data_IF_308016878570
#
_entry.id   IF_308016878570
#
_cell.length_a   1.000
_cell.length_b   1.000
_cell.length_c   1.000
_cell.angle_alpha   90.00
_cell.angle_beta   90.00
_cell.angle_gamma   90.00
#
_symmetry.space_group_name_H-M   'P 1'
#
loop_
_entity.id
_entity.type
_entity.pdbx_description
1 polymer ?
#
# COMPACT_ATOMS: atom_id res chain seq x y z
N UNK A 1 -6.47 33.01 -22.84
CA UNK A 1 -7.74 31.99 -22.12
C UNK A 1 -8.04 30.61 -21.87
N UNK A 2 -7.37 29.97 -21.57
CA UNK A 2 -7.66 28.81 -20.75
C UNK A 2 -9.38 27.95 -21.53
N UNK A 3 -9.39 26.91 -22.28
CA UNK A 3 -10.97 26.59 -22.24
C UNK A 3 -11.51 26.09 -20.84
N UNK A 4 -11.97 26.40 -20.57
CA UNK A 4 -12.82 25.88 -19.18
C UNK A 4 -13.38 24.49 -19.22
N UNK A 5 -14.15 24.31 -20.28
CA UNK A 5 -15.06 23.38 -20.50
C UNK A 5 -13.93 21.96 -21.08
N UNK A 6 -13.20 22.48 -21.37
CA UNK A 6 -12.27 21.55 -21.96
C UNK A 6 -11.18 21.01 -20.47
N UNK A 7 -10.92 22.05 -19.59
CA UNK A 7 -10.51 21.55 -18.08
C UNK A 7 -11.36 20.92 -17.32
N UNK A 8 -12.59 20.84 -17.21
CA UNK A 8 -13.61 20.35 -16.29
C UNK A 8 -13.58 19.00 -17.06
N UNK A 9 -13.97 18.55 -18.45
CA UNK A 9 -13.91 17.47 -19.07
C UNK A 9 -12.76 16.51 -18.56
N UNK A 10 -10.89 17.39 -19.07
CA UNK A 10 -10.28 16.87 -18.48
C UNK A 10 -10.18 16.31 -16.84
N UNK A 11 -10.68 17.34 -15.84
CA UNK A 11 -10.54 16.34 -14.66
C UNK A 11 -11.42 15.18 -14.33
N UNK A 12 -12.64 14.89 -15.48
CA UNK A 12 -13.46 13.88 -15.08
C UNK A 12 -12.85 12.97 -15.96
N UNK A 13 -12.24 13.32 -17.13
CA UNK A 13 -11.24 11.73 -17.29
C UNK A 13 -10.12 11.17 -16.47
N UNK A 14 -9.69 11.93 -16.34
CA UNK A 14 -8.56 11.80 -15.06
C UNK A 14 -9.57 11.07 -14.24
N UNK A 15 -10.00 11.29 -13.04
CA UNK A 15 -10.86 10.50 -12.41
C UNK A 15 -11.38 9.06 -12.50
N UNK A 16 -11.98 9.00 -14.14
CA UNK A 16 -12.60 7.96 -14.32
C UNK A 16 -11.88 7.14 -15.36
N UNK A 17 -10.70 7.61 -15.88
CA UNK A 17 -10.35 6.74 -16.82
C UNK A 17 -8.71 6.62 -16.34
N UNK A 18 -7.72 7.73 -15.91
CA UNK A 18 -6.36 8.12 -15.89
C UNK A 18 -6.01 7.52 -14.46
N UNK A 19 -7.01 7.80 -13.43
CA UNK A 19 -6.71 7.42 -12.18
C UNK A 19 -6.51 6.81 -11.56
N UNK A 20 -7.42 5.71 -12.41
CA UNK A 20 -8.35 4.18 -12.16
C UNK A 20 -6.93 3.44 -11.97
N UNK A 21 -7.05 2.50 -11.22
CA UNK A 21 -5.84 1.00 -11.54
C UNK A 21 -6.18 0.39 -12.85
N UNK A 22 -5.03 0.20 -13.11
CA UNK A 22 -5.04 -0.64 -14.58
C UNK A 22 -5.53 -2.04 -14.67
N UNK A 23 -5.81 -2.45 -13.88
CA UNK A 23 -6.15 -4.16 -13.22
C UNK A 23 -6.91 -4.19 -12.37
N UNK A 24 -7.99 -4.82 -12.05
CA UNK A 24 -8.87 -4.73 -10.84
C UNK A 24 -7.66 -5.53 -10.27
N UNK A 25 -7.01 -6.31 -9.66
CA UNK A 25 -6.08 -7.13 -9.36
C UNK A 25 -4.81 -6.76 -8.78
N UNK A 26 -4.84 -5.08 -9.27
CA UNK A 26 -3.98 -4.22 -8.73
C UNK A 26 -3.74 -3.74 -7.08
N UNK A 27 -4.82 -4.22 -6.69
CA UNK A 27 -4.81 -3.88 -4.92
C UNK A 27 -4.19 -5.08 -3.97
N UNK A 28 -4.75 -6.21 -4.75
CA UNK A 28 -3.89 -7.54 -3.98
C UNK A 28 -2.58 -7.89 -4.34
N UNK A 29 -2.09 -7.28 -5.48
CA UNK A 29 -0.43 -7.67 -5.68
C UNK A 29 0.50 -6.54 -5.75
N UNK A 30 0.16 -5.67 -4.79
CA UNK A 30 0.93 -4.48 -4.21
C UNK A 30 1.79 -4.78 -3.90
N UNK A 31 3.10 -4.53 -4.18
CA UNK A 31 4.46 -4.78 -3.84
C UNK A 31 5.03 -4.36 -1.96
N UNK A 32 3.85 -3.58 -1.94
CA UNK A 32 4.23 -2.96 -0.32
C UNK A 32 3.97 -3.91 0.62
N UNK A 33 4.66 -4.45 1.49
CA UNK A 33 4.32 -5.07 2.76
C UNK A 33 3.00 -4.20 3.50
N UNK A 34 3.30 -2.71 3.91
CA UNK A 34 2.45 -1.80 4.70
C UNK A 34 1.25 -2.00 4.20
N UNK A 35 1.10 -2.13 2.59
CA UNK A 35 -0.62 -2.23 1.81
C UNK A 35 -0.78 -3.51 1.84
N UNK A 36 -0.14 -5.04 1.98
CA UNK A 36 -0.79 -5.67 1.78
C UNK A 36 -0.92 -6.14 2.86
N UNK A 37 -0.58 -5.81 4.40
CA UNK A 37 -0.87 -6.05 5.61
C UNK A 37 -2.68 -5.24 6.08
N UNK A 38 -2.59 -4.07 5.11
CA UNK A 38 -3.70 -3.03 6.13
C UNK A 38 -5.48 -3.49 4.44
N UNK A 39 -4.63 -4.27 3.77
CA UNK A 39 -5.33 -4.62 2.80
C UNK A 39 -5.88 -6.26 3.54
N UNK A 40 -5.15 -6.67 3.88
CA UNK A 40 -5.48 -8.31 4.82
C UNK A 40 -6.07 -7.95 6.24
N UNK A 41 -5.78 -6.87 7.02
CA UNK A 41 -7.11 -6.22 7.78
C UNK A 41 -8.39 -5.89 7.17
N UNK A 42 -8.68 -5.58 6.19
CA UNK A 42 -9.83 -4.63 5.35
C UNK A 42 -10.66 -6.13 4.86
N UNK A 43 -9.90 -6.72 4.65
CA UNK A 43 -10.45 -8.33 3.95
C UNK A 43 -10.96 -8.73 5.25
N UNK A 44 -10.42 -8.45 6.37
CA UNK A 44 -10.87 -9.43 7.70
C UNK A 44 -12.13 -8.31 8.12
N UNK A 45 -11.82 -7.17 8.52
CA UNK A 45 -13.02 -6.56 9.03
C UNK A 45 -14.43 -5.82 8.44
N UNK A 46 -14.43 -5.98 7.45
CA UNK A 46 -15.78 -5.73 6.95
C UNK A 46 -16.65 -6.31 6.82
N UNK A 47 -17.79 -5.96 7.02
CA UNK A 47 -19.14 -6.66 7.31
C UNK A 47 -19.62 -8.14 6.91
N UNK A 48 -20.30 -8.78 7.21
CA UNK A 48 -20.34 -9.84 6.68
C UNK A 48 -21.39 -10.01 5.21
N UNK A 49 -21.84 -8.95 5.59
CA UNK A 49 -23.21 -8.76 4.53
C UNK A 49 -22.34 -7.72 2.99
N UNK A 50 -22.15 -8.71 1.97
CA UNK A 50 -21.38 -7.98 0.94
C UNK A 50 -22.08 -6.84 0.35
N UNK A 51 -23.51 -6.83 0.50
CA UNK A 51 -24.80 -5.45 -0.35
C UNK A 51 -24.17 -4.27 0.12
N UNK A 52 -23.38 -4.36 1.16
CA UNK A 52 -23.48 -2.85 2.25
C UNK A 52 -22.02 -2.73 1.28
N UNK A 53 -21.02 -3.42 0.63
CA UNK A 53 -19.61 -2.77 0.15
C UNK A 53 -20.01 -1.71 -1.00
N UNK A 54 -20.50 -1.03 -0.50
CA UNK A 54 -20.78 0.56 -1.24
C UNK A 54 -19.72 1.54 -0.79
N UNK A 55 -19.03 1.93 -1.41
CA UNK A 55 -18.04 3.07 0.00
C UNK A 55 -18.84 4.43 0.22
N UNK A 56 -20.31 4.94 -0.40
CA UNK A 56 -21.34 5.66 0.06
C UNK A 56 -22.00 5.22 0.91
N UNK A 57 -21.76 3.95 1.21
CA UNK A 57 -22.70 3.18 2.13
C UNK A 57 -22.71 4.04 3.53
N UNK A 58 -23.63 3.99 4.13
CA UNK A 58 -23.62 4.48 5.60
C UNK A 58 -22.64 3.29 6.24
N UNK A 59 -22.95 1.89 6.22
CA UNK A 59 -22.21 0.33 6.76
C UNK A 59 -20.86 0.52 6.60
N UNK A 60 -19.96 1.69 5.37
CA UNK A 60 -19.05 1.59 5.07
C UNK A 60 -18.26 2.48 5.79
N UNK A 61 -18.94 3.88 6.54
CA UNK A 61 -18.18 5.08 7.29
C UNK A 61 -17.04 4.80 7.90
N UNK A 62 -17.18 3.58 8.78
CA UNK A 62 -15.96 2.90 9.72
C UNK A 62 -14.49 3.20 8.70
N UNK A 63 -14.50 2.55 7.33
CA UNK A 63 -13.67 1.97 6.24
C UNK A 63 -13.53 2.97 5.78
N UNK A 64 -13.68 3.57 5.47
CA UNK A 64 -13.49 4.94 4.38
C UNK A 64 -12.08 5.71 4.49
N UNK A 65 -11.52 5.95 5.91
CA UNK A 65 -10.23 6.95 5.94
C UNK A 65 -9.14 5.00 5.83
N UNK A 66 -9.40 4.65 5.68
CA UNK A 66 -8.31 3.45 5.42
C UNK A 66 -8.88 3.11 3.49
N UNK A 67 -9.89 2.94 3.21
CA UNK A 67 -9.79 3.19 1.78
C UNK A 67 -9.26 4.33 0.90
N UNK A 68 -9.41 5.40 1.66
CA UNK A 68 -8.96 6.68 1.37
C UNK A 68 -7.61 6.27 1.21
N UNK A 69 -6.94 6.30 2.56
CA UNK A 69 -5.44 6.01 2.69
C UNK A 69 -4.73 5.39 1.57
N UNK A 70 -5.19 3.63 1.29
CA UNK A 70 -4.88 2.93 0.59
C UNK A 70 -5.03 3.82 -0.71
N UNK A 71 -6.19 4.30 -1.50
CA UNK A 71 -6.30 4.42 -2.87
C UNK A 71 -5.28 6.01 -3.09
N UNK A 72 -5.00 7.06 -1.63
CA UNK A 72 -3.96 7.66 -1.75
C UNK A 72 -2.22 7.09 -1.95
N UNK A 73 -1.72 6.40 -1.48
CA UNK A 73 -1.06 5.73 -1.28
C UNK A 73 -0.25 5.41 -2.96
N UNK A 74 -1.54 4.26 -3.37
CA UNK A 74 -1.79 3.72 -5.25
C UNK A 74 -1.24 4.79 -6.14
N UNK A 75 -1.98 5.98 -5.72
CA UNK A 75 -1.47 7.08 -6.49
C UNK A 75 -0.63 7.73 -6.51
N UNK A 76 0.04 7.87 -5.46
CA UNK A 76 1.55 8.59 -4.89
C UNK A 76 2.57 7.77 -5.89
N UNK A 77 2.59 6.52 -5.60
CA UNK A 77 3.41 5.29 -6.48
C UNK A 77 3.39 5.39 -7.57
N UNK A 78 1.83 4.73 -8.02
CA UNK A 78 1.49 4.18 -9.54
C UNK A 78 1.02 5.10 -11.11
N UNK A 79 0.46 6.39 -10.15
CA UNK A 79 -0.06 7.50 -11.30
C UNK A 79 0.50 9.08 -10.85
N UNK A 80 1.90 8.76 -9.82
CA UNK A 80 1.91 10.55 -9.81
C UNK A 80 2.12 11.59 -10.87
N UNK A 81 2.37 11.32 -12.45
CA UNK A 81 2.32 12.32 -12.78
C UNK A 81 0.72 12.85 -13.16
N UNK A 82 -0.75 12.05 -12.89
CA UNK A 82 -1.60 12.35 -13.27
C UNK A 82 -2.38 12.62 -12.70
N UNK A 83 -2.17 12.46 -10.89
CA UNK A 83 -2.70 13.33 -9.78
C UNK A 83 -1.97 14.25 -9.60
N UNK A 84 -0.43 14.96 -10.26
CA UNK A 84 -0.17 15.70 -10.39
C UNK A 84 -1.16 16.97 -11.56
N UNK A 85 -0.88 16.27 -12.38
CA UNK A 85 -2.28 16.73 -13.10
C UNK A 85 -3.76 17.38 -12.79
N UNK A 86 -4.32 15.91 -11.91
CA UNK A 86 -5.31 16.37 -11.24
C UNK A 86 -5.48 17.40 -10.67
N UNK A 87 -4.44 17.76 -9.37
CA UNK A 87 -4.36 19.19 -8.25
C UNK A 87 -4.15 19.88 -9.04
N UNK A 88 -3.42 20.29 -9.80
CA UNK A 88 -3.16 21.56 -10.70
C UNK A 88 -4.71 21.73 -11.36
N UNK A 89 -4.94 21.23 -12.07
CA UNK A 89 -6.01 21.54 -12.90
C UNK A 89 -7.26 22.03 -11.50
N UNK A 90 -7.41 20.98 -10.72
CA UNK A 90 -8.21 21.70 -9.54
C UNK A 90 -8.08 22.91 -8.70
N UNK A 91 -6.56 23.03 -8.27
CA UNK A 91 -6.32 24.46 -8.37
C UNK A 91 -6.46 25.87 -8.75
N UNK A 92 -6.58 25.50 -10.04
CA UNK A 92 -6.51 26.08 -11.40
C UNK A 92 -8.37 26.85 -11.53
N UNK A 93 -9.07 25.47 -10.98
CA UNK A 93 -10.57 25.95 -10.68
C UNK A 93 -10.87 27.08 -9.81
N UNK A 94 -10.41 26.29 -8.87
CA UNK A 94 -10.21 27.34 -7.52
C UNK A 94 -10.15 28.53 -7.86
N UNK A 95 -8.50 28.68 -8.06
CA UNK A 95 -7.86 30.03 -7.85
C UNK A 95 -9.06 31.03 -9.16
N UNK A 96 -9.55 30.32 -10.23
CA UNK A 96 -10.79 31.13 -11.31
C UNK A 96 -11.60 31.64 -10.35
N UNK A 97 -12.53 30.97 -9.50
CA UNK A 97 -13.59 31.25 -8.85
C UNK A 97 -13.62 32.42 -8.27
N UNK A 98 -12.47 31.68 -7.31
CA UNK A 98 -12.30 33.03 -5.80
C UNK A 98 -11.99 33.99 -6.88
N UNK A 99 -10.90 34.51 -8.21
CA UNK A 99 -11.09 35.64 -8.95
C UNK A 99 -12.71 36.30 -9.23
N UNK A 100 -13.16 35.35 -10.16
CA UNK A 100 -14.49 36.03 -10.10
C UNK A 100 -14.91 36.21 -8.85
N UNK A 101 -15.41 35.93 -7.92
CA UNK A 101 -16.42 35.97 -7.04
C UNK A 101 -15.93 37.02 -5.56
N UNK A 102 -14.57 36.70 -5.74
CA UNK A 102 -13.85 37.10 -4.52
C UNK A 102 -14.02 36.23 -3.10
N UNK A 103 -12.60 36.25 -2.18
CA UNK A 103 -12.35 35.58 -1.83
C UNK A 103 -13.48 35.87 -0.19
N UNK A 104 -13.88 34.44 0.86
CA UNK A 104 -14.65 34.48 1.62
C UNK A 104 -16.16 34.91 1.41
N UNK A 105 -16.82 34.84 -0.01
CA UNK A 105 -17.84 34.86 -0.61
C UNK A 105 -18.54 33.78 -0.48
N UNK A 106 -19.79 33.70 -0.49
CA UNK A 106 -20.72 32.17 -0.55
C UNK A 106 -20.37 31.64 -1.94
N UNK A 107 -19.89 32.31 -3.01
CA UNK A 107 -19.20 31.56 -3.95
C UNK A 107 -17.75 31.13 -4.14
N UNK A 108 -17.19 31.42 -3.24
CA UNK A 108 -15.89 30.94 -3.04
C UNK A 108 -16.16 29.50 -2.28
N UNK A 109 -17.08 29.72 -1.16
CA UNK A 109 -17.24 28.42 -0.52
C UNK A 109 -17.56 27.28 -1.76
N UNK A 110 -18.23 27.92 -2.56
CA UNK A 110 -18.37 26.95 -3.96
C UNK A 110 -17.32 26.31 -4.50
N UNK A 111 -15.98 26.95 -4.02
CA UNK A 111 -15.27 26.74 -5.21
C UNK A 111 -14.49 25.80 -4.62
N UNK A 112 -14.18 25.45 -2.79
CA UNK A 112 -14.19 25.03 -1.99
C UNK A 112 -14.39 22.90 -2.24
N UNK A 113 -16.20 23.48 -2.51
CA UNK A 113 -17.02 22.42 -2.42
C UNK A 113 -16.83 21.86 -3.65
N UNK A 114 -16.69 22.59 -4.85
CA UNK A 114 -16.39 21.62 -6.04
C UNK A 114 -15.10 20.86 -5.95
N UNK A 115 -14.24 21.27 -5.36
CA UNK A 115 -12.94 20.44 -4.95
C UNK A 115 -12.92 19.65 -4.28
N UNK A 116 -13.74 19.60 -3.03
CA UNK A 116 -14.07 18.28 -2.19
C UNK A 116 -14.63 17.31 -3.19
N UNK A 117 -15.76 17.75 -3.87
CA UNK A 117 -16.63 17.41 -4.19
C UNK A 117 -16.18 16.47 -5.46
N UNK A 118 -14.83 16.93 -6.00
CA UNK A 118 -14.23 16.30 -6.94
C UNK A 118 -13.12 15.06 -6.08
N UNK A 119 -12.45 15.47 -5.20
CA UNK A 119 -11.96 14.31 -4.19
C UNK A 119 -12.58 13.20 -4.63
N UNK A 120 -13.71 13.55 -3.69
CA UNK A 120 -14.67 12.61 -2.79
C UNK A 120 -15.12 11.38 -4.09
N UNK A 121 -15.35 11.94 -5.30
CA UNK A 121 -16.04 11.26 -6.72
C UNK A 121 -14.47 10.30 -6.77
N UNK A 122 -13.12 10.96 -6.86
CA UNK A 122 -12.05 10.15 -7.10
C UNK A 122 -11.98 9.10 -5.90
N UNK A 123 -11.88 9.22 -4.70
CA UNK A 123 -11.78 8.58 -3.94
C UNK A 123 -13.29 7.05 -3.77
N UNK A 124 -14.56 7.91 -4.00
CA UNK A 124 -15.61 7.10 -4.17
C UNK A 124 -15.26 5.39 -4.89
N UNK A 125 -14.45 6.00 -6.70
CA UNK A 125 -14.40 5.29 -7.38
C UNK A 125 -13.32 4.24 -6.93
N UNK A 126 -12.30 4.94 -6.78
CA UNK A 126 -11.24 3.91 -5.92
C UNK A 126 -11.14 3.06 -4.86
N UNK A 127 -12.27 3.25 -3.75
CA UNK A 127 -12.67 2.85 -2.92
C UNK A 127 -13.81 1.55 -3.16
N UNK A 128 -14.39 1.70 -4.41
CA UNK A 128 -15.17 1.00 -4.94
C UNK A 128 -14.48 -0.13 -5.34
N UNK A 129 -13.30 0.45 -6.54
CA UNK A 129 -12.48 -0.55 -6.78
C UNK A 129 -11.61 -1.51 -5.77
N UNK A 130 -11.24 -1.04 -5.15
CA UNK A 130 -10.65 -1.84 -3.99
C UNK A 130 -12.14 -2.80 -3.24
N UNK A 131 -12.82 -2.74 -2.66
CA UNK A 131 -13.73 -3.27 -2.43
C UNK A 131 -14.38 -4.54 -3.65
N UNK A 132 -14.38 -3.72 -4.90
CA UNK A 132 -14.53 -4.79 -5.88
C UNK A 132 -13.74 -6.22 -5.69
N UNK A 133 -12.32 -5.68 -5.67
CA UNK A 133 -11.18 -6.84 -5.77
C UNK A 133 -11.12 -7.56 -4.38
N UNK A 134 -11.61 -7.01 -3.57
CA UNK A 134 -11.70 -7.72 -2.06
C UNK A 134 -12.53 -9.04 -2.15
N UNK A 135 -13.93 -8.54 -2.67
CA UNK A 135 -15.08 -9.27 -3.14
C UNK A 135 -14.75 -10.42 -3.99
N UNK A 136 -14.10 -10.37 -5.37
CA UNK A 136 -13.69 -11.45 -6.22
C UNK A 136 -13.04 -12.32 -5.30
N UNK A 137 -11.75 -11.44 -4.69
CA UNK A 137 -11.14 -12.45 -3.70
C UNK A 137 -11.54 -13.36 -2.64
N UNK A 138 -12.67 -13.11 -1.67
CA UNK A 138 -13.47 -13.75 -1.04
C UNK A 138 -14.03 -15.00 -2.32
N UNK A 139 -14.65 -14.58 -3.22
CA UNK A 139 -15.15 -15.72 -3.72
C UNK A 139 -14.57 -16.88 -4.48
N UNK A 140 -13.45 -16.29 -4.56
CA UNK A 140 -12.30 -17.06 -5.03
C UNK A 140 -11.81 -17.89 -3.79
N UNK A 141 -11.85 -17.61 -2.88
CA UNK A 141 -11.26 -18.26 -1.14
C UNK A 141 -12.73 -19.67 -0.96
N UNK A 142 -13.99 -18.99 -1.06
CA UNK A 142 -15.20 -19.78 -1.04
C UNK A 142 -15.67 -21.16 -2.51
N UNK A 143 -14.94 -20.52 -3.40
CA UNK A 143 -15.24 -21.40 -4.37
C UNK A 143 -14.05 -22.66 -3.98
N UNK A 144 -12.63 -22.24 -3.63
CA UNK A 144 -11.61 -23.16 -3.15
C UNK A 144 -11.95 -23.77 -1.93
N UNK A 145 -12.61 -23.29 -1.08
CA UNK A 145 -13.53 -24.45 0.20
C UNK A 145 -14.19 -25.28 -0.06
N UNK A 146 -15.03 -25.08 -1.11
CA UNK A 146 -16.22 -26.04 -1.64
C UNK A 146 -16.15 -27.29 -2.29
N UNK A 147 -14.62 -26.63 -3.40
CA UNK A 147 -14.22 -27.77 -4.15
C UNK A 147 -13.43 -28.82 -3.45
N UNK A 148 -12.98 -28.34 -2.00
CA UNK A 148 -11.91 -29.70 -1.35
C UNK A 148 -12.59 -30.02 -0.14
N UNK A 149 -13.07 -31.04 -0.24
CA UNK A 149 -13.11 -31.98 0.72
C UNK A 149 -12.23 -32.73 0.93
N UNK A 150 -10.96 -31.89 1.06
CA UNK A 150 -9.71 -32.56 1.60
C UNK A 150 -9.06 -31.84 2.72
N UNK A 151 -7.97 -32.26 3.27
CA UNK A 151 -7.92 -31.87 4.63
C UNK A 151 -7.28 -30.67 4.65
N UNK A 152 -7.25 -29.57 5.78
CA UNK A 152 -6.66 -28.24 6.73
C UNK A 152 -5.78 -27.82 5.70
N UNK A 153 -6.11 -26.69 5.50
CA UNK A 153 -4.76 -25.68 5.32
C UNK A 153 -3.76 -25.63 6.45
N UNK A 154 -3.96 -26.12 7.71
CA UNK A 154 -3.05 -26.47 8.75
C UNK A 154 -1.74 -26.86 8.11
N UNK A 155 -2.07 -28.32 7.45
CA UNK A 155 -0.71 -29.01 7.01
C UNK A 155 -0.09 -28.38 6.10
N UNK A 156 -0.34 -27.59 5.20
CA UNK A 156 0.63 -26.25 4.38
C UNK A 156 1.12 -25.70 5.22
N UNK A 157 0.76 -24.71 6.10
CA UNK A 157 1.14 -23.26 7.09
C UNK A 157 1.96 -24.43 7.87
N UNK A 158 1.56 -25.64 8.49
CA UNK A 158 2.93 -26.18 9.48
C UNK A 158 4.52 -26.65 8.49
N UNK A 159 3.69 -26.98 7.18
CA UNK A 159 5.60 -27.20 6.43
C UNK A 159 6.18 -25.90 5.74
N UNK A 160 5.31 -24.84 5.75
CA UNK A 160 5.80 -23.29 5.43
C UNK A 160 6.95 -22.74 6.65
N UNK A 161 5.91 -22.98 8.11
CA UNK A 161 6.52 -22.60 9.38
C UNK A 161 7.75 -23.68 9.81
N UNK A 162 7.42 -24.81 9.26
CA UNK A 162 8.99 -25.55 9.83
C UNK A 162 10.32 -25.20 8.47
N UNK A 163 9.97 -24.68 7.44
CA UNK A 163 11.19 -24.46 6.56
C UNK A 163 11.96 -22.98 6.99
N UNK A 164 10.66 -22.46 7.85
CA UNK A 164 10.79 -20.69 7.73
C UNK A 164 11.98 -20.79 9.18
N UNK A 165 11.46 -21.59 10.00
CA UNK A 165 11.85 -21.65 11.30
C UNK A 165 12.91 -22.69 10.87
N UNK A 166 13.74 -23.74 10.11
CA UNK A 166 15.00 -23.98 9.77
C UNK A 166 15.76 -23.29 9.28
N UNK A 167 15.33 -22.19 8.16
CA UNK A 167 16.52 -21.44 7.47
C UNK A 167 16.63 -20.07 9.05
N UNK A 168 15.73 -19.44 9.44
CA UNK A 168 16.33 -19.00 10.49
C UNK A 168 17.13 -19.46 11.55
N UNK A 169 17.22 -21.19 12.10
CA UNK A 169 17.87 -21.52 12.92
C UNK A 169 19.34 -21.71 12.10
N UNK A 170 19.40 -21.86 10.54
CA UNK A 170 20.48 -22.25 9.92
C UNK A 170 21.29 -20.65 9.87
N UNK A 171 20.97 -19.65 9.55
CA UNK A 171 21.11 -18.37 9.37
C UNK A 171 21.49 -17.77 11.15
N UNK A 172 21.53 -18.46 12.32
CA UNK A 172 21.77 -18.06 13.49
C UNK A 172 23.16 -18.93 13.86
N UNK A 173 22.98 -20.03 12.89
CA UNK A 173 24.46 -20.99 13.27
C UNK A 173 25.61 -19.87 12.44
N UNK A 174 25.21 -20.15 11.55
CA UNK A 174 25.99 -19.17 10.30
C UNK A 174 27.14 -17.97 10.76
N UNK A 175 26.00 -16.72 11.17
CA UNK A 175 26.53 -15.98 12.35
C UNK A 175 27.23 -16.45 13.48
N UNK A 176 27.14 -17.38 14.00
CA UNK A 176 27.67 -17.98 15.83
C UNK A 176 29.00 -18.73 14.85
N UNK A 177 28.82 -19.12 13.55
CA UNK A 177 30.17 -19.69 13.26
C UNK A 177 31.36 -18.49 12.85
N UNK A 178 30.60 -17.97 11.83
CA UNK A 178 31.19 -16.31 11.60
C UNK A 178 32.07 -15.83 12.94
N UNK A 179 31.30 -15.35 13.77
CA UNK A 179 31.75 -14.86 14.99
C UNK A 179 32.89 -15.74 15.64
N UNK A 180 32.82 -16.81 15.72
CA UNK A 180 33.95 -17.68 16.28
C UNK A 180 35.24 -18.01 15.02
N UNK A 181 34.97 -18.22 14.01
CA UNK A 181 36.09 -18.16 12.99
C UNK A 181 36.99 -16.43 13.32
N UNK A 182 36.20 -15.41 13.73
CA UNK A 182 36.80 -14.08 13.52
C UNK A 182 37.52 -14.21 15.22
N UNK A 183 36.97 -14.65 16.32
CA UNK A 183 37.67 -14.62 17.55
C UNK A 183 38.88 -15.69 17.60
N UNK A 184 38.81 -16.87 17.07
CA UNK A 184 39.99 -17.89 16.78
C UNK A 184 41.34 -17.20 16.08
N UNK A 185 41.25 -16.48 14.50
CA UNK A 185 41.99 -15.55 13.56
C UNK A 185 42.53 -14.44 14.79
N UNK A 186 41.55 -13.97 16.06
CA UNK A 186 41.94 -13.24 16.45
C UNK A 186 42.92 -13.31 17.49
N UNK A 187 42.96 -14.59 18.04
CA UNK A 187 43.27 -15.01 19.08
C UNK A 187 44.94 -15.25 18.23
N UNK A 188 44.83 -16.42 17.37
CA UNK A 188 46.30 -16.48 16.61
C UNK A 188 46.70 -15.11 16.46
N UNK A 189 46.81 -14.07 15.53
CA UNK A 189 47.66 -12.60 15.53
C UNK A 189 47.78 -12.41 16.83
N UNK A 190 47.19 -12.56 17.96
CA UNK A 190 47.87 -12.01 19.06
C UNK A 190 48.81 -13.22 19.36
N UNK A 191 49.02 -14.31 19.64
CA UNK A 191 49.35 -15.70 19.94
C UNK A 191 50.81 -14.66 18.86
N UNK A 192 50.57 -14.65 18.02
CA UNK A 192 52.02 -14.23 16.70
C UNK A 192 52.70 -13.04 17.52
N UNK A 193 51.81 -11.93 17.74
CA UNK A 193 52.29 -10.78 18.48
C UNK A 193 53.02 -10.80 18.87
N UNK A 194 52.71 -11.90 20.42
CA UNK A 194 53.74 -12.30 21.58
C UNK A 194 54.74 -12.25 21.41
N UNK A 195 54.78 -13.72 19.95
CA UNK A 195 56.20 -14.62 19.75
C UNK A 195 57.28 -13.51 19.41
N UNK A 196 56.42 -12.41 18.64
CA UNK A 196 57.57 -11.66 17.99
C UNK A 196 58.15 -10.67 18.90
N UNK A 197 57.46 -10.13 19.95
CA UNK A 197 57.23 -9.25 21.04
C UNK A 197 58.26 -10.04 22.23
N UNK A 198 58.33 -11.58 21.78
CA UNK A 198 59.71 -12.40 23.18
C UNK A 198 60.65 -12.77 22.25
N UNK A 199 60.86 -12.39 20.62
CA UNK A 199 61.98 -12.48 19.61
C UNK A 199 62.58 -10.82 20.06
N UNK A 200 61.89 -10.43 20.21
CA UNK A 200 62.57 -8.62 19.86
C UNK A 200 63.04 -8.59 21.50
N UNK A 201 63.01 -9.16 22.65
CA UNK A 201 63.59 -8.90 23.94
C UNK A 201 64.99 -9.42 24.40
N UNK A 202 65.48 -10.24 23.38
CA UNK A 202 66.58 -10.78 23.41
C UNK A 202 67.93 -10.33 22.21
N UNK A 203 67.42 -8.92 21.88
CA UNK A 203 68.35 -7.97 21.19
C UNK A 203 68.45 -6.94 21.78
#
# INVERSE_FOLDING_TARGET
>A
MVDRDRSLARISDLIRQRLQPDQRSAWRHQSSLDFAVRYQELVKSLPRDRRLWKYNNNAMQPYRGQLDAMSRNYLMRCKPEELGEFKQLLAQETRFREALYGSGTKEANRAQDYTDNKLHELYARMGNSILKDISAYRSEQEAVSQTHHQPSVANHLNGLQKIFSADIKAQRLAKREYQRRQADQDREREQDKKKQEQQTRFY
#
